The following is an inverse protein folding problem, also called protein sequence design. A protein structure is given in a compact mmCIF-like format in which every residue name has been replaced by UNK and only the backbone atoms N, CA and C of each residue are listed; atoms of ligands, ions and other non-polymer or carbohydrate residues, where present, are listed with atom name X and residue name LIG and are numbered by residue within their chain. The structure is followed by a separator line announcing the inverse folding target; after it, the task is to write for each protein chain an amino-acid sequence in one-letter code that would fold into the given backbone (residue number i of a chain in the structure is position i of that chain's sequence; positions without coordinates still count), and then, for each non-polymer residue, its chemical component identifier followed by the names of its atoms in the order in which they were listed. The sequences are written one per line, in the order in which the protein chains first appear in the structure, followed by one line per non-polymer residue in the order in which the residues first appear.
data_IF_497548210496
#
_entry.id   IF_497548210496
#
_cell.length_a   1.000
_cell.length_b   1.000
_cell.length_c   1.000
_cell.angle_alpha   90.00
_cell.angle_beta   90.00
_cell.angle_gamma   90.00
#
_symmetry.space_group_name_H-M   'P 1'
#
loop_
_entity.id
_entity.type
_entity.pdbx_description
1 polymer ?
#
# COMPACT_ATOMS: atom_id res chain seq x y z
N UNK A 1 -5.94 -21.26 14.30
CA UNK A 1 -6.34 -20.18 12.80
C UNK A 1 -5.57 -20.65 11.66
N UNK A 2 -6.13 -20.61 10.55
CA UNK A 2 -5.42 -20.61 9.48
C UNK A 2 -5.34 -19.58 8.55
N UNK A 3 -4.25 -19.11 7.94
CA UNK A 3 -3.63 -17.99 7.51
C UNK A 3 -2.96 -18.40 6.57
N UNK A 4 -3.67 -17.90 4.91
CA UNK A 4 -2.89 -18.27 3.67
C UNK A 4 -2.21 -16.75 3.48
N UNK A 5 -1.04 -17.14 2.74
CA UNK A 5 -0.08 -16.20 2.68
C UNK A 5 0.04 -16.39 0.88
N UNK A 6 0.03 -15.51 0.24
CA UNK A 6 0.06 -15.11 -1.07
C UNK A 6 1.58 -14.80 -1.39
N UNK A 7 2.51 -15.93 -1.90
CA UNK A 7 4.09 -15.16 -2.50
C UNK A 7 4.65 -14.78 -1.30
N UNK A 8 4.76 -15.90 -0.16
CA UNK A 8 5.32 -16.04 0.69
C UNK A 8 6.98 -16.01 1.03
N UNK A 9 7.26 -15.60 -0.18
CA UNK A 9 8.54 -15.53 -0.55
C UNK A 9 9.55 -14.08 -0.73
N UNK A 10 8.35 -13.33 -0.90
CA UNK A 10 8.77 -12.01 -1.62
C UNK A 10 8.06 -10.91 -1.13
N UNK A 11 8.28 -9.75 -0.17
CA UNK A 11 9.43 -9.73 -0.28
C UNK A 11 10.66 -10.31 0.42
N UNK A 12 11.65 -10.76 0.53
CA UNK A 12 12.67 -11.86 0.91
C UNK A 12 12.28 -12.08 2.42
N UNK A 13 12.59 -10.75 3.32
CA UNK A 13 12.65 -10.79 4.50
C UNK A 13 11.10 -10.85 5.60
N UNK A 14 9.65 -10.96 4.64
CA UNK A 14 8.60 -10.79 4.98
C UNK A 14 7.96 -12.14 5.47
N UNK A 15 9.45 -13.31 5.57
CA UNK A 15 9.04 -15.05 6.36
C UNK A 15 8.74 -14.54 7.51
N UNK A 16 9.31 -13.32 8.00
CA UNK A 16 9.31 -13.00 9.82
C UNK A 16 7.66 -13.16 10.22
N UNK A 17 6.68 -12.31 9.34
CA UNK A 17 5.32 -12.44 9.73
C UNK A 17 4.73 -14.07 9.72
N UNK A 18 5.02 -14.56 8.70
CA UNK A 18 5.20 -15.96 8.56
C UNK A 18 5.47 -16.93 9.62
N UNK A 19 6.61 -17.06 9.95
CA UNK A 19 7.49 -17.35 11.20
C UNK A 19 6.37 -17.02 12.44
N UNK A 20 6.81 -15.72 13.18
CA UNK A 20 6.14 -15.43 14.05
C UNK A 20 4.17 -15.75 14.69
N UNK A 21 3.41 -15.91 13.23
CA UNK A 21 2.01 -16.02 13.26
C UNK A 21 2.28 -17.91 13.31
N UNK A 22 3.19 -18.84 12.86
CA UNK A 22 3.81 -19.83 13.46
C UNK A 22 3.91 -20.36 14.77
N UNK A 23 4.50 -19.27 15.36
CA UNK A 23 4.79 -19.69 16.82
C UNK A 23 3.61 -19.11 17.40
N UNK A 24 3.06 -18.32 17.06
CA UNK A 24 1.68 -17.83 18.28
C UNK A 24 0.23 -19.16 17.74
N UNK A 25 0.93 -19.98 16.80
CA UNK A 25 0.02 -21.51 16.75
C UNK A 25 -0.98 -21.12 15.98
N UNK A 26 -0.64 -20.28 14.60
CA UNK A 26 -1.32 -20.64 13.77
C UNK A 26 -1.05 -21.66 12.38
N UNK A 27 -1.63 -22.07 11.89
CA UNK A 27 -1.16 -22.65 10.40
C UNK A 27 -0.74 -21.97 9.49
N UNK A 28 -0.21 -21.65 8.95
CA UNK A 28 0.67 -20.57 8.26
C UNK A 28 0.76 -21.09 6.58
N UNK A 29 0.16 -21.11 5.72
CA UNK A 29 -0.21 -21.75 4.42
C UNK A 29 0.23 -20.69 2.93
N UNK A 30 1.15 -20.85 2.34
CA UNK A 30 1.69 -20.38 1.12
C UNK A 30 0.83 -20.87 0.05
N UNK A 31 1.02 -19.98 -0.66
CA UNK A 31 0.62 -19.97 -2.15
C UNK A 31 1.84 -18.95 -3.11
N UNK A 32 2.31 -19.56 -3.67
CA UNK A 32 3.35 -19.09 -4.79
C UNK A 32 3.26 -20.10 -5.71
N UNK A 33 4.30 -19.45 -6.75
CA UNK A 33 4.69 -19.77 -8.07
C UNK A 33 6.10 -20.43 -8.27
N UNK A 34 7.21 -19.70 -7.08
CA UNK A 34 8.32 -20.41 -7.25
C UNK A 34 8.60 -22.09 -6.59
N UNK A 35 9.25 -22.72 -7.24
CA UNK A 35 9.73 -24.31 -6.95
C UNK A 35 10.13 -24.12 -5.49
N UNK A 36 9.47 -25.27 -5.08
CA UNK A 36 9.59 -25.37 -3.60
C UNK A 36 11.31 -25.40 -3.03
N UNK A 37 12.02 -26.32 -3.41
CA UNK A 37 13.39 -26.20 -3.45
C UNK A 37 14.20 -24.77 -3.97
N UNK A 38 13.52 -24.05 -4.68
CA UNK A 38 14.23 -22.75 -4.47
C UNK A 38 14.13 -21.84 -2.88
N UNK A 39 12.78 -22.09 -2.54
CA UNK A 39 12.49 -21.27 -1.13
C UNK A 39 13.47 -21.19 -0.42
N UNK A 40 13.43 -20.23 0.06
CA UNK A 40 15.09 -20.34 1.41
C UNK A 40 14.63 -21.04 2.18
N UNK A 41 15.52 -21.56 3.26
CA UNK A 41 15.00 -22.23 4.15
C UNK A 41 14.30 -21.75 5.47
N UNK A 42 14.65 -19.88 5.46
CA UNK A 42 13.66 -19.54 6.34
C UNK A 42 11.85 -19.61 6.55
N UNK A 43 11.67 -19.12 5.00
CA UNK A 43 10.47 -19.41 4.12
C UNK A 43 9.76 -20.61 4.29
N UNK A 44 10.79 -21.71 4.00
CA UNK A 44 9.97 -23.00 4.43
C UNK A 44 9.79 -23.49 6.07
N UNK A 45 10.93 -22.98 6.79
CA UNK A 45 10.90 -23.01 8.33
C UNK A 45 9.27 -22.25 8.75
N UNK A 46 9.09 -21.22 7.81
CA UNK A 46 8.03 -20.17 8.02
C UNK A 46 6.67 -20.95 8.08
N UNK A 47 6.71 -21.86 7.43
CA UNK A 47 5.13 -22.39 6.47
C UNK A 47 4.73 -23.63 7.12
N UNK A 48 3.66 -24.15 7.61
CA UNK A 48 2.96 -25.70 7.77
C UNK A 48 3.18 -25.95 6.14
N UNK A 49 2.35 -25.36 5.64
CA UNK A 49 2.37 -26.24 4.41
C UNK A 49 2.44 -24.96 2.90
N UNK A 50 2.91 -25.99 1.91
CA UNK A 50 3.00 -24.56 0.55
C UNK A 50 2.50 -25.27 -0.32
N UNK A 51 1.34 -24.29 -1.44
CA UNK A 51 1.14 -24.81 -2.49
C UNK A 51 0.98 -24.23 -3.68
N UNK A 52 2.11 -24.90 -4.34
CA UNK A 52 2.71 -24.42 -5.73
C UNK A 52 1.91 -24.21 -6.87
N UNK A 53 1.24 -22.83 -7.44
CA UNK A 53 0.79 -22.63 -8.58
C UNK A 53 1.72 -22.49 -9.41
N UNK A 54 1.13 -22.71 -11.45
CA UNK A 54 2.61 -22.41 -12.16
C UNK A 54 2.51 -21.07 -12.39
N UNK A 55 1.24 -20.21 -12.02
CA UNK A 55 1.23 -18.88 -12.43
C UNK A 55 0.41 -18.31 -11.58
N UNK A 56 0.55 -17.43 -10.63
CA UNK A 56 0.34 -16.34 -9.66
C UNK A 56 -1.49 -15.46 -10.28
N UNK A 57 -0.82 -15.01 -12.02
CA UNK A 57 -1.80 -14.73 -12.29
C UNK A 57 -2.84 -15.55 -12.76
N UNK A 58 -3.08 -16.74 -12.59
CA UNK A 58 -3.98 -17.75 -13.26
C UNK A 58 -5.16 -17.97 -12.32
N UNK A 59 -5.99 -17.38 -11.85
CA UNK A 59 -7.25 -16.73 -10.56
C UNK A 59 -7.39 -17.63 -10.28
N UNK A 60 -7.64 -19.13 -11.51
CA UNK A 60 -8.95 -20.42 -10.75
C UNK A 60 -7.48 -21.36 -9.79
N UNK A 61 -6.37 -20.78 -10.61
CA UNK A 61 -5.13 -21.86 -9.81
C UNK A 61 -5.08 -21.77 -8.16
N UNK A 62 -5.33 -20.13 -8.31
CA UNK A 62 -5.40 -19.92 -6.45
C UNK A 62 -6.71 -19.72 -6.06
N UNK A 63 -7.69 -20.56 -6.36
CA UNK A 63 -8.95 -20.83 -6.47
C UNK A 63 -9.18 -22.47 -5.60
N UNK A 64 -8.45 -23.09 -6.67
CA UNK A 64 -8.42 -24.37 -6.16
C UNK A 64 -7.34 -24.44 -4.98
N UNK A 65 -6.00 -23.84 -4.89
CA UNK A 65 -5.27 -23.92 -3.95
C UNK A 65 -6.31 -23.86 -2.57
N UNK A 66 -7.03 -22.76 -3.07
CA UNK A 66 -7.64 -22.47 -1.17
C UNK A 66 -8.68 -23.30 -0.97
N UNK A 67 -9.04 -24.37 -2.20
CA UNK A 67 -9.96 -25.29 -2.08
C UNK A 67 -9.15 -26.36 -1.22
N UNK A 68 -8.24 -26.58 -1.79
CA UNK A 68 -7.52 -27.25 -1.18
C UNK A 68 -7.08 -27.46 0.26
N UNK A 69 -6.36 -26.25 0.38
CA UNK A 69 -6.49 -25.58 1.73
C UNK A 69 -7.72 -26.02 2.78
N UNK A 70 -8.50 -25.13 2.20
CA UNK A 70 -9.81 -25.04 3.18
C UNK A 70 -10.30 -26.61 3.12
N UNK A 71 -10.38 -27.76 2.52
CA UNK A 71 -10.38 -29.57 2.40
C UNK A 71 -9.50 -29.91 3.85
N UNK A 72 -8.57 -29.30 3.34
CA UNK A 72 -7.41 -29.75 4.60
C UNK A 72 -7.25 -29.58 5.59
N UNK A 73 -7.69 -28.32 6.05
CA UNK A 73 -7.37 -27.42 6.95
C UNK A 73 -8.59 -27.09 7.99
N UNK A 74 -9.64 -26.77 7.24
CA UNK A 74 -10.89 -26.38 7.40
C UNK A 74 -10.64 -24.66 6.60
N UNK A 75 -11.78 -24.03 7.37
CA UNK A 75 -12.10 -22.80 7.00
C UNK A 75 -10.86 -21.70 7.38
N UNK A 76 -10.50 -20.84 6.19
CA UNK A 76 -9.42 -20.30 5.81
C UNK A 76 -9.78 -18.69 7.20
N UNK A 77 -9.03 -18.40 8.00
CA UNK A 77 -9.53 -17.25 8.89
C UNK A 77 -9.15 -16.25 8.39
N UNK A 78 -7.86 -15.71 7.61
CA UNK A 78 -7.46 -14.87 6.87
C UNK A 78 -6.23 -15.13 5.82
N UNK A 79 -6.88 -14.14 4.73
CA UNK A 79 -5.67 -13.79 3.75
C UNK A 79 -5.12 -12.81 3.32
N UNK A 80 -3.60 -13.13 2.83
CA UNK A 80 -2.72 -11.72 2.77
C UNK A 80 -1.42 -11.90 2.14
N UNK A 81 -0.89 -10.95 1.65
CA UNK A 81 0.50 -11.42 1.03
C UNK A 81 1.53 -10.28 1.47
N UNK A 82 0.67 -9.27 2.44
CA UNK A 82 1.44 -7.99 2.37
C UNK A 82 1.91 -7.23 1.75
N UNK A 83 1.61 -7.29 0.89
CA UNK A 83 2.51 -6.97 -0.47
C UNK A 83 1.13 -5.90 -1.79
N UNK A 84 1.29 -4.48 -1.61
CA UNK A 84 -0.02 -3.74 -2.51
C UNK A 84 0.34 -4.64 -4.39
N UNK A 85 0.68 -5.19 -4.51
CA UNK A 85 0.70 -5.94 -6.02
C UNK A 85 -0.52 -6.58 -6.30
N UNK A 86 -0.80 -7.81 -5.09
CA UNK A 86 -1.76 -8.98 -4.75
C UNK A 86 -3.24 -8.14 -4.14
N UNK A 87 -3.41 -7.39 -3.99
CA UNK A 87 -4.60 -6.41 -3.04
C UNK A 87 -5.77 -6.99 -3.75
N UNK A 88 -5.91 -6.94 -4.80
CA UNK A 88 -6.75 -7.14 -5.79
C UNK A 88 -7.46 -8.51 -5.71
N UNK A 89 -6.35 -9.40 -6.06
CA UNK A 89 -6.28 -10.74 -6.04
C UNK A 89 -7.11 -10.90 -4.75
N UNK A 90 -5.94 -10.77 -3.58
CA UNK A 90 -6.84 -10.82 -2.28
C UNK A 90 -8.27 -10.73 -1.81
N UNK A 91 -8.58 -9.75 -1.89
CA UNK A 91 -10.02 -8.88 -2.63
C UNK A 91 -10.74 -9.83 -2.13
N UNK A 92 -10.65 -10.17 -3.90
CA UNK A 92 -11.44 -11.33 -4.83
C UNK A 92 -11.47 -12.83 -3.97
N UNK A 93 -10.39 -12.79 -3.75
CA UNK A 93 -10.27 -14.30 -2.88
C UNK A 93 -11.08 -13.62 -1.83
N UNK A 94 -11.30 -13.31 -1.19
CA UNK A 94 -11.42 -13.24 0.03
C UNK A 94 -13.07 -13.01 0.26
N UNK A 95 -14.02 -12.36 -0.83
CA UNK A 95 -15.49 -12.80 -1.34
C UNK A 95 -15.53 -14.04 -1.60
N UNK A 96 -15.02 -14.87 -2.37
CA UNK A 96 -15.18 -15.99 -3.09
C UNK A 96 -15.21 -17.24 -1.51
N UNK A 97 -14.36 -16.78 -0.67
CA UNK A 97 -14.23 -17.94 0.00
C UNK A 97 -15.10 -17.05 1.34
N UNK A 98 -15.35 -16.14 1.51
CA UNK A 98 -15.88 -15.58 2.74
C UNK A 98 -14.84 -15.29 3.56
N UNK A 99 -13.70 -14.82 3.27
CA UNK A 99 -12.08 -14.60 4.66
C UNK A 99 -12.81 -13.49 4.82
N UNK A 100 -12.60 -13.19 6.21
CA UNK A 100 -12.33 -11.57 7.08
C UNK A 100 -11.73 -10.57 6.41
N UNK A 101 -11.43 -9.41 5.86
CA UNK A 101 -10.58 -7.64 5.09
C UNK A 101 -11.28 -7.17 3.91
N UNK A 102 -10.52 -6.76 3.78
CA UNK A 102 -10.79 -5.68 2.46
C UNK A 102 -11.45 -6.68 1.56
N UNK A 103 -12.34 -6.22 0.97
CA UNK A 103 -13.57 -6.81 -0.24
C UNK A 103 -13.50 -5.82 -1.16
N UNK A 104 -13.90 -6.77 -2.28
CA UNK A 104 -13.88 -6.20 -4.35
C UNK A 104 -14.47 -4.79 -3.92
N UNK A 105 -15.41 -4.83 -3.44
CA UNK A 105 -16.29 -3.48 -3.05
C UNK A 105 -15.77 -2.55 -2.71
N UNK A 106 -14.46 -2.87 -2.04
CA UNK A 106 -13.79 -1.77 -1.27
C UNK A 106 -12.66 -1.66 -1.65
N UNK A 107 -12.06 -2.37 -2.70
CA UNK A 107 -10.63 -2.32 -3.12
C UNK A 107 -10.05 -1.43 -3.71
N UNK A 108 -11.25 -0.49 -4.43
CA UNK A 108 -10.72 0.61 -5.60
C UNK A 108 -10.57 1.79 -4.83
N UNK A 109 -11.21 1.98 -3.84
CA UNK A 109 -10.99 3.44 -2.78
C UNK A 109 -9.45 3.63 -1.86
N UNK A 110 -8.92 2.30 -2.36
CA UNK A 110 -7.45 1.79 -1.60
C UNK A 110 -6.32 2.30 -3.29
N UNK A 111 -6.54 1.70 -4.02
CA UNK A 111 -6.13 1.50 -5.07
C UNK A 111 -6.37 2.98 -6.39
N UNK A 112 -7.37 3.13 -6.46
CA UNK A 112 -7.52 4.07 -6.99
C UNK A 112 -7.49 5.52 -6.27
N UNK A 113 -6.06 6.46 -6.88
CA UNK A 113 -5.71 7.97 -6.74
C UNK A 113 -7.15 8.50 -6.31
N UNK A 114 -7.64 8.69 -7.52
CA UNK A 114 -9.00 9.66 -7.26
C UNK A 114 -10.21 9.29 -6.65
N UNK A 115 -10.21 7.98 -6.06
CA UNK A 115 -11.67 7.49 -5.25
C UNK A 115 -11.24 7.82 -3.49
N UNK A 116 -9.19 7.44 -3.30
CA UNK A 116 -8.73 7.59 -2.07
C UNK A 116 -8.79 8.99 -1.82
N UNK A 117 -8.89 9.94 -2.62
CA UNK A 117 -8.98 10.89 -2.09
C UNK A 117 -9.99 11.68 -2.16
N UNK A 118 -11.46 11.16 -2.40
CA UNK A 118 -12.25 11.58 -1.85
C UNK A 118 -12.48 10.74 -0.36
N UNK A 119 -12.22 9.74 -0.27
CA UNK A 119 -11.85 9.18 0.98
C UNK A 119 -11.18 9.94 2.27
N UNK A 120 -10.30 10.04 1.72
CA UNK A 120 -9.22 11.72 2.75
C UNK A 120 -10.42 12.89 2.62
N UNK A 121 -10.88 13.00 2.03
CA UNK A 121 -12.23 14.44 2.04
C UNK A 121 -13.07 14.37 2.90
N UNK A 122 -13.53 13.21 2.38
CA UNK A 122 -14.67 12.39 3.81
C UNK A 122 -14.06 12.53 5.53
N UNK A 123 -12.76 12.26 5.41
CA UNK A 123 -12.21 12.03 6.25
C UNK A 123 -11.70 13.74 7.17
N UNK A 124 -12.20 14.80 5.87
CA UNK A 124 -11.73 16.13 6.86
C UNK A 124 -10.30 16.39 6.05
N UNK A 125 -9.41 15.49 6.07
CA UNK A 125 -7.88 15.64 5.59
C UNK A 125 -7.69 16.13 4.46
N UNK A 126 -6.60 16.75 4.43
CA UNK A 126 -6.29 18.06 3.25
C UNK A 126 -5.92 16.95 2.40
N UNK A 127 -6.46 17.31 0.57
CA UNK A 127 -5.57 16.59 -0.15
C UNK A 127 -5.27 17.56 -1.36
N UNK A 128 -4.44 17.34 -2.27
CA UNK A 128 -3.40 18.20 -3.42
C UNK A 128 -5.07 18.00 -4.56
N UNK A 129 -5.29 19.27 -5.10
CA UNK A 129 -6.21 19.00 -6.30
C UNK A 129 -6.10 18.26 -6.87
N UNK A 130 -6.95 17.63 -7.72
CA UNK A 130 -6.46 16.66 -9.02
C UNK A 130 -7.66 16.34 -9.20
N UNK A 131 -7.87 15.44 -10.92
CA UNK A 131 -8.86 14.93 -10.99
C UNK A 131 -7.92 13.82 -12.34
N UNK A 132 -8.85 12.69 -12.62
CA UNK A 132 -8.37 12.56 -13.83
C UNK A 132 -8.71 12.41 -15.21
N UNK A 133 -7.76 13.18 -15.89
CA UNK A 133 -7.71 13.82 -17.15
C UNK A 133 -7.61 13.09 -18.07
N UNK A 134 -9.07 12.94 -18.98
CA UNK A 134 -9.03 12.05 -20.01
C UNK A 134 -8.20 12.94 -21.36
N UNK A 135 -8.37 14.73 -21.71
CA UNK A 135 -8.34 15.38 -22.25
C UNK A 135 -7.27 16.47 -21.78
N UNK A 136 -6.61 16.91 -22.79
CA UNK A 136 -5.64 18.10 -22.46
C UNK A 136 -6.27 19.37 -22.09
N UNK A 137 -7.29 19.64 -22.81
CA UNK A 137 -8.48 20.85 -22.01
C UNK A 137 -8.73 20.59 -20.68
N UNK A 138 -9.07 19.17 -20.31
CA UNK A 138 -9.75 19.25 -19.08
C UNK A 138 -8.42 19.14 -17.46
N UNK A 139 -7.17 18.82 -18.48
CA UNK A 139 -6.06 18.91 -17.07
C UNK A 139 -5.87 20.49 -17.39
N UNK A 140 -5.73 21.91 -18.61
CA UNK A 140 -5.76 22.54 -18.64
C UNK A 140 -6.65 23.79 -17.37
N UNK A 141 -7.71 23.01 -17.26
CA UNK A 141 -9.11 23.71 -16.75
C UNK A 141 -8.38 23.86 -14.81
N UNK A 142 -7.90 22.29 -14.75
CA UNK A 142 -7.30 22.41 -13.43
C UNK A 142 -6.14 23.23 -13.17
N UNK A 143 -5.26 22.85 -13.95
CA UNK A 143 -4.06 24.09 -14.26
C UNK A 143 -3.92 25.62 -14.27
N UNK A 144 -5.48 25.76 -14.69
CA UNK A 144 -5.81 27.50 -14.23
C UNK A 144 -6.11 28.04 -13.11
N UNK A 145 -6.67 26.84 -12.46
CA UNK A 145 -6.71 27.54 -10.47
C UNK A 145 -5.32 26.74 -9.92
N UNK A 146 -4.55 25.76 -10.39
CA UNK A 146 -3.12 25.43 -9.21
C UNK A 146 -2.30 25.85 -10.04
N UNK A 147 -2.01 26.68 -11.05
CA UNK A 147 -0.73 26.66 -11.52
C UNK A 147 -0.11 25.60 -11.83
N UNK A 148 1.22 26.03 -12.49
CA UNK A 148 2.49 24.80 -12.96
C UNK A 148 3.27 24.98 -11.78
N UNK A 149 4.53 23.74 -11.60
CA UNK A 149 4.01 22.22 -12.15
C UNK A 149 2.87 21.41 -11.40
N UNK A 150 2.40 20.80 -12.45
CA UNK A 150 1.56 19.75 -11.94
C UNK A 150 1.91 18.22 -11.93
N UNK A 151 1.66 17.31 -11.12
CA UNK A 151 1.78 16.01 -11.22
C UNK A 151 1.09 14.66 -12.46
N UNK A 152 1.53 14.29 -13.24
CA UNK A 152 0.92 13.09 -14.06
C UNK A 152 1.27 12.00 -13.52
N UNK A 153 0.47 11.11 -12.52
CA UNK A 153 0.50 9.60 -12.12
C UNK A 153 -0.66 8.76 -12.53
N UNK A 154 -0.21 7.30 -12.71
CA UNK A 154 -1.52 6.45 -12.64
C UNK A 154 -2.72 6.63 -12.02
N UNK A 155 -3.73 6.48 -12.38
CA UNK A 155 -4.87 6.70 -11.18
C UNK A 155 -5.08 5.05 -9.93
N UNK A 156 -4.44 4.03 -11.21
CA UNK A 156 -4.23 2.55 -9.91
C UNK A 156 -3.21 2.05 -10.61
N UNK A 157 -2.34 2.07 -9.91
CA UNK A 157 -0.93 1.75 -9.61
C UNK A 157 -0.44 1.64 -8.58
N UNK A 158 0.91 1.05 -8.22
CA UNK A 158 1.38 1.06 -7.54
C UNK A 158 3.07 1.47 -7.38
N UNK A 159 3.33 2.46 -6.20
CA UNK A 159 5.04 3.27 -6.06
C UNK A 159 4.75 3.94 -6.99
N UNK A 160 5.93 4.97 -7.26
CA UNK A 160 5.93 6.14 -8.29
C UNK A 160 6.24 5.84 -9.66
N UNK A 161 6.01 4.89 -10.11
CA UNK A 161 6.43 4.18 -11.56
C UNK A 161 5.58 5.59 -12.36
N UNK A 162 5.96 5.30 -13.30
CA UNK A 162 5.28 6.34 -14.07
C UNK A 162 4.83 7.45 -14.08
N UNK A 163 4.97 8.08 -12.66
CA UNK A 163 4.54 9.46 -12.60
C UNK A 163 5.81 10.66 -13.22
N UNK A 164 5.16 11.78 -13.81
CA UNK A 164 5.98 12.29 -14.39
C UNK A 164 5.28 14.29 -13.93
N UNK A 165 6.37 14.86 -13.87
CA UNK A 165 6.48 15.99 -13.36
C UNK A 165 6.21 17.01 -14.37
N UNK A 166 4.95 18.18 -15.01
CA UNK A 166 4.95 18.84 -15.57
C UNK A 166 5.03 20.06 -15.83
N UNK A 167 5.78 20.42 -16.28
CA UNK A 167 6.30 22.05 -15.70
C UNK A 167 5.79 23.19 -16.03
N UNK A 168 5.77 22.92 -17.28
CA UNK A 168 4.46 23.80 -18.97
C UNK A 168 3.40 23.16 -19.95
N UNK A 169 3.26 23.78 -20.52
CA UNK A 169 2.18 23.67 -21.67
C UNK A 169 3.16 22.46 -22.48
N UNK A 170 4.60 22.93 -22.93
CA UNK A 170 4.79 21.95 -24.11
C UNK A 170 5.46 20.35 -22.77
N UNK A 171 5.64 20.19 -22.20
CA UNK A 171 5.16 18.67 -20.67
C UNK A 171 3.96 18.43 -21.06
N UNK A 172 3.20 19.18 -20.72
CA UNK A 172 1.62 18.70 -20.58
C UNK A 172 1.23 18.18 -22.07
N UNK A 173 1.02 18.76 -23.15
CA UNK A 173 1.11 18.17 -24.35
C UNK A 173 1.72 17.09 -24.71
N UNK A 174 3.37 17.31 -24.62
CA UNK A 174 4.27 15.94 -25.17
C UNK A 174 3.81 14.65 -24.15
N UNK A 175 3.12 14.97 -22.76
CA UNK A 175 2.77 13.83 -21.99
C UNK A 175 1.20 13.25 -22.76
N UNK A 176 0.43 14.02 -23.37
CA UNK A 176 -0.96 13.57 -23.79
C UNK A 176 -0.86 12.88 -25.21
N UNK A 177 0.37 13.05 -25.57
CA UNK A 177 1.12 12.33 -26.69
C UNK A 177 1.66 10.58 -26.95
N UNK A 178 2.27 10.55 -25.54
CA UNK A 178 2.68 9.68 -25.42
C UNK A 178 2.16 8.98 -24.28
N UNK A 179 1.56 9.19 -23.32
CA UNK A 179 1.30 9.05 -22.36
C UNK A 179 0.52 7.12 -22.37
N UNK A 180 0.68 6.59 -21.57
CA UNK A 180 0.36 4.95 -21.97
C UNK A 180 -1.42 5.11 -22.08
N UNK A 181 -2.21 3.80 -21.89
CA UNK A 181 -3.43 4.17 -22.36
C UNK A 181 -4.29 3.71 -21.04
N UNK A 182 -3.49 3.79 -19.99
CA UNK A 182 -4.60 3.67 -18.60
C UNK A 182 -5.02 4.85 -18.33
N UNK A 183 -6.09 5.63 -17.42
CA UNK A 183 -6.34 6.80 -16.94
C UNK A 183 -5.21 7.25 -16.12
N UNK A 184 -4.94 8.61 -15.81
CA UNK A 184 -3.99 8.98 -15.47
C UNK A 184 -4.93 10.20 -14.73
N UNK A 185 -4.26 10.48 -13.42
CA UNK A 185 -4.39 11.98 -12.41
C UNK A 185 -3.27 12.56 -13.16
N UNK A 186 -4.29 14.11 -13.11
CA UNK A 186 -3.37 14.98 -12.65
C UNK A 186 -3.55 15.47 -11.84
N UNK A 187 -2.93 16.11 -11.05
CA UNK A 187 -2.63 16.97 -9.53
C UNK A 187 -1.31 17.83 -9.41
N UNK A 188 -2.44 18.78 -8.48
CA UNK A 188 -1.12 20.40 -8.30
C UNK A 188 0.48 19.29 -7.46
N UNK A 189 1.11 20.11 -7.54
CA UNK A 189 2.27 19.82 -7.53
C UNK A 189 2.58 20.35 -5.87
N UNK A 190 2.43 19.08 -4.71
CA UNK A 190 2.40 19.78 -3.23
C UNK A 190 4.14 19.77 -2.85
N UNK A 191 4.66 20.80 -2.48
CA UNK A 191 6.10 21.35 -2.44
C UNK A 191 5.85 21.28 -0.49
N UNK A 192 6.90 20.07 -0.22
CA UNK A 192 7.26 19.93 1.26
C UNK A 192 7.78 18.34 1.90
N UNK A 193 7.96 18.46 2.76
CA UNK A 193 8.73 17.36 3.50
C UNK A 193 7.68 15.83 4.11
N UNK A 194 8.29 14.91 3.13
CA UNK A 194 7.40 13.55 3.27
C UNK A 194 7.46 13.11 4.59
N UNK A 195 6.26 12.55 4.73
CA UNK A 195 6.12 12.36 6.22
C UNK A 195 5.26 10.57 6.08
N UNK A 196 5.49 9.68 6.90
CA UNK A 196 4.51 8.81 7.13
C UNK A 196 3.71 8.47 8.37
N UNK A 197 2.86 8.02 8.50
CA UNK A 197 1.98 7.69 9.70
C UNK A 197 1.93 6.29 9.59
N UNK A 198 2.70 5.49 9.96
CA UNK A 198 2.09 3.82 9.94
C UNK A 198 2.25 3.23 11.46
N UNK A 199 1.32 2.08 11.27
CA UNK A 199 0.69 1.16 12.36
C UNK A 199 0.04 -0.07 12.22
N UNK A 200 -0.37 -1.02 13.03
CA UNK A 200 -1.18 -1.95 12.93
C UNK A 200 -2.63 -1.69 13.35
N UNK A 201 -3.44 -1.79 12.95
CA UNK A 201 -4.89 -1.15 13.26
C UNK A 201 -5.54 -3.13 13.89
N UNK A 202 -6.26 -3.04 14.76
CA UNK A 202 -6.83 -4.28 15.38
C UNK A 202 -8.27 -4.53 14.87
N UNK A 203 -8.97 -5.74 15.08
CA UNK A 203 -10.29 -5.78 14.49
C UNK A 203 -11.25 -5.08 14.20
N UNK A 204 -11.39 -4.21 15.61
CA UNK A 204 -12.20 -2.58 15.94
C UNK A 204 -11.45 -1.54 14.44
N UNK A 205 -10.38 -2.00 13.99
CA UNK A 205 -9.82 0.09 13.90
C UNK A 205 -8.98 0.30 14.47
N UNK A 206 -9.11 -0.09 15.72
CA UNK A 206 -8.09 0.77 16.67
C UNK A 206 -6.53 0.49 16.54
N UNK A 207 -5.86 1.19 16.15
CA UNK A 207 -4.47 1.23 16.01
C UNK A 207 -3.78 0.87 17.66
N UNK A 208 -2.91 -0.66 17.29
CA UNK A 208 -2.18 -1.21 18.42
C UNK A 208 -1.11 -0.59 18.21
N UNK A 209 -0.52 -0.02 17.64
CA UNK A 209 0.84 0.80 17.71
C UNK A 209 0.79 1.75 16.35
N UNK A 210 1.48 2.85 16.96
CA UNK A 210 1.67 3.83 15.47
C UNK A 210 2.50 4.10 15.85
N UNK A 211 3.70 4.49 14.73
CA UNK A 211 4.78 4.78 14.28
C UNK A 211 4.97 6.17 12.96
N UNK A 212 5.66 7.33 13.24
CA UNK A 212 6.05 7.84 11.95
C UNK A 212 7.38 7.89 11.37
N UNK A 213 7.42 8.45 10.53
CA UNK A 213 9.00 8.37 9.71
C UNK A 213 8.98 9.87 8.76
N UNK A 214 10.13 10.08 8.68
CA UNK A 214 10.11 11.64 7.93
C UNK A 214 11.39 10.85 6.51
N UNK A 215 11.65 11.65 5.45
CA UNK A 215 12.07 11.04 4.30
C UNK A 215 12.92 12.30 3.61
N UNK A 216 14.21 11.73 3.80
CA UNK A 216 15.00 13.23 3.31
C UNK A 216 14.83 13.67 1.68
N UNK A 217 14.50 12.97 0.88
CA UNK A 217 13.63 13.56 -0.32
C UNK A 217 12.33 12.43 -1.07
N UNK A 218 11.49 12.76 -2.01
CA UNK A 218 10.16 12.01 -2.50
C UNK A 218 10.84 10.84 -2.98
N UNK A 219 10.01 9.89 -3.23
CA UNK A 219 10.08 8.75 -3.73
C UNK A 219 10.40 9.01 -5.60
N UNK A 220 9.40 9.90 -5.78
CA UNK A 220 9.79 10.04 -7.30
C UNK A 220 10.82 10.38 -7.36
N UNK A 221 11.54 11.71 -6.95
CA UNK A 221 12.84 12.24 -7.88
C UNK A 221 13.60 10.92 -7.02
N UNK A 222 13.40 10.06 -6.20
CA UNK A 222 14.77 8.68 -5.36
C UNK A 222 14.57 8.06 -6.84
N UNK A 223 13.08 7.43 -7.38
CA UNK A 223 13.28 6.64 -8.61
C UNK A 223 13.67 6.89 -10.11
N UNK A 224 13.44 8.52 -10.60
CA UNK A 224 13.36 8.78 -11.30
C UNK A 224 14.72 9.03 -11.96
N UNK A 225 15.78 10.07 -10.60
CA UNK A 225 16.86 10.09 -10.94
C UNK A 225 18.01 9.38 -10.00
N UNK A 226 17.74 8.27 -9.74
CA UNK A 226 18.29 7.46 -8.82
C UNK A 226 19.28 7.91 -7.56
N UNK A 227 18.66 8.56 -7.38
CA UNK A 227 18.73 9.11 -5.88
C UNK A 227 18.93 8.39 -4.78
N UNK A 228 19.58 8.59 -3.70
CA UNK A 228 19.83 7.83 -2.55
C UNK A 228 18.42 8.18 -1.50
N UNK A 229 17.50 7.74 -1.18
CA UNK A 229 16.80 8.21 0.39
C UNK A 229 17.59 8.01 1.17
N UNK A 230 17.04 8.83 2.27
CA UNK A 230 17.53 8.19 3.83
C UNK A 230 16.18 8.42 4.27
N UNK A 231 15.61 7.74 5.41
CA UNK A 231 14.39 8.32 6.13
C UNK A 231 15.02 7.54 7.89
N UNK A 232 14.31 8.21 8.73
CA UNK A 232 14.35 7.60 10.10
C UNK A 232 12.70 7.78 10.93
N UNK A 233 12.62 6.84 12.07
CA UNK A 233 11.21 7.00 12.75
C UNK A 233 11.92 8.64 13.65
N UNK A 234 10.43 8.86 14.14
CA UNK A 234 10.54 10.06 14.51
C UNK A 234 10.25 9.23 16.07
N UNK A 235 10.85 10.18 16.93
CA UNK A 235 10.85 9.62 18.93
C UNK A 235 9.33 10.45 18.85
N UNK A 236 8.47 11.39 18.59
CA UNK A 236 7.19 11.72 18.96
C UNK A 236 6.42 12.24 17.83
N UNK A 237 5.22 11.29 17.54
CA UNK A 237 4.82 12.06 16.59
C UNK A 237 4.01 13.07 16.64
N UNK A 238 4.24 13.88 15.24
CA UNK A 238 3.68 15.26 15.77
C UNK A 238 1.62 15.10 15.87
N UNK A 239 1.51 15.92 16.75
CA UNK A 239 -0.25 15.72 16.95
C UNK A 239 -0.82 16.05 15.80
N UNK A 240 -0.57 16.62 14.82
CA UNK A 240 -1.35 16.94 13.84
C UNK A 240 -1.33 15.75 12.51
N UNK A 241 -0.06 15.01 12.41
CA UNK A 241 -0.30 13.78 11.56
C UNK A 241 -0.77 13.04 12.34
N UNK A 242 -0.40 12.71 13.52
CA UNK A 242 -1.37 11.73 14.55
C UNK A 242 -3.20 11.86 13.83
N UNK A 243 -3.22 12.79 14.55
CA UNK A 243 -5.06 13.23 14.49
C UNK A 243 -5.72 13.15 13.08
N UNK A 244 -4.46 13.53 12.12
CA UNK A 244 -4.93 12.76 10.51
C UNK A 244 -5.14 11.47 10.38
N UNK A 245 -3.69 10.90 10.45
CA UNK A 245 -3.22 9.26 10.33
C UNK A 245 -4.38 8.65 11.20
N UNK A 246 -4.95 8.96 12.38
CA UNK A 246 -6.27 8.12 12.86
C UNK A 246 -7.67 8.58 12.27
N UNK A 247 -7.89 9.78 11.38
CA UNK A 247 -9.14 10.11 11.11
C UNK A 247 -8.74 9.04 9.39
N UNK A 248 -7.33 8.50 8.95
CA UNK A 248 -7.32 7.84 7.74
C UNK A 248 -7.73 6.68 8.09
N UNK A 249 -6.88 6.28 8.77
CA UNK A 249 -7.54 4.80 9.88
C UNK A 249 -8.92 4.46 9.91
N UNK A 250 -10.07 5.35 10.28
CA UNK A 250 -10.92 5.30 10.51
C UNK A 250 -11.89 5.32 9.49
N UNK A 251 -11.71 6.04 8.62
CA UNK A 251 -12.62 6.55 6.90
C UNK A 251 -12.02 5.43 5.63
N UNK A 252 -10.59 5.01 5.90
CA UNK A 252 -10.65 3.65 5.37
C UNK A 252 -10.55 2.36 5.63
N UNK A 253 -11.60 2.11 7.08
CA UNK A 253 -11.99 0.78 7.74
C UNK A 253 -10.69 0.20 7.61
N UNK A 254 -9.90 0.46 8.12
CA UNK A 254 -8.40 -0.17 8.44
C UNK A 254 -8.36 -1.09 9.62
N UNK A 255 -9.14 -2.74 9.26
CA UNK A 255 -9.18 -3.82 10.01
C UNK A 255 -7.84 -4.76 10.15
N UNK A 256 -7.51 -5.44 11.11
CA UNK A 256 -6.92 -6.12 10.99
C UNK A 256 -5.49 -6.08 10.34
N UNK A 257 -4.85 -5.08 9.77
CA UNK A 257 -4.27 -4.99 9.05
C UNK A 257 -3.06 -3.61 9.26
N UNK A 258 -1.87 -3.77 8.60
CA UNK A 258 -1.00 -2.86 8.65
C UNK A 258 -1.24 -1.74 7.75
N UNK A 259 -1.00 0.11 7.86
CA UNK A 259 -1.36 1.06 7.58
C UNK A 259 0.39 1.20 7.34
N UNK A 260 -0.09 2.27 6.13
CA UNK A 260 1.16 3.03 5.48
C UNK A 260 0.79 4.23 5.09
N UNK A 261 0.48 5.55 5.46
CA UNK A 261 -0.04 6.43 5.30
C UNK A 261 0.80 7.54 4.99
N UNK A 262 1.24 8.27 3.49
CA UNK A 262 1.88 9.00 3.05
C UNK A 262 1.54 10.98 3.65
N UNK A 263 2.12 11.95 3.89
CA UNK A 263 1.80 13.16 3.71
C UNK A 263 2.59 13.96 3.39
N UNK A 264 2.70 15.07 2.97
CA UNK A 264 3.64 16.23 2.63
C UNK A 264 3.55 17.36 4.02
N UNK A 265 4.19 17.30 4.98
CA UNK A 265 4.34 18.61 5.49
C UNK A 265 4.53 19.89 4.73
N UNK A 266 3.54 21.12 4.34
CA UNK A 266 3.71 21.74 3.56
C UNK A 266 4.02 23.54 5.04
N UNK A 267 4.39 23.09 5.88
CA UNK A 267 4.42 23.94 6.65
C UNK A 267 4.92 23.58 8.35
N UNK A 268 4.66 23.96 8.94
CA UNK A 268 4.73 23.50 10.64
C UNK A 268 3.34 23.27 10.89
N UNK A 269 3.44 21.57 11.22
CA UNK A 269 2.00 20.83 11.52
C UNK A 269 0.73 21.29 10.51
N UNK A 270 1.48 21.38 9.29
CA UNK A 270 0.26 21.44 8.21
C UNK A 270 0.34 20.26 7.06
N UNK A 271 -0.07 19.38 7.07
CA UNK A 271 -0.08 17.96 6.53
C UNK A 271 -0.87 17.63 5.22
N UNK A 272 -0.82 17.22 3.79
CA UNK A 272 -1.77 16.91 2.97
C UNK A 272 -1.32 15.66 2.60
N UNK A 273 -2.10 15.19 2.81
CA UNK A 273 -2.46 13.54 2.95
C UNK A 273 -1.75 13.09 1.14
N UNK A 274 -1.22 12.19 1.01
CA UNK A 274 -0.73 11.80 -0.39
C UNK A 274 -1.25 10.75 -1.10
N UNK A 275 -1.11 9.76 -0.03
CA UNK A 275 -1.41 8.27 -0.24
C UNK A 275 -1.63 7.12 0.87
N UNK A 276 -2.48 6.40 0.86
CA UNK A 276 -2.76 5.16 1.78
C UNK A 276 -2.35 3.97 1.24
N UNK A 277 -1.53 2.88 1.95
CA UNK A 277 -1.07 1.50 1.93
C UNK A 277 -2.02 0.98 3.07
N UNK A 278 -1.94 -0.19 2.52
CA UNK A 278 -2.80 -0.69 3.54
C UNK A 278 -1.93 -2.49 3.74
N UNK A 279 -0.60 -2.27 3.90
CA UNK A 279 0.60 -3.14 4.14
C UNK A 279 1.42 -2.65 4.79
N UNK A 280 2.63 -3.29 5.85
CA UNK A 280 3.61 -3.03 6.11
C UNK A 280 4.56 -1.74 4.97
N UNK A 281 5.14 -0.84 5.87
CA UNK A 281 6.05 0.03 4.58
C UNK A 281 7.03 -1.04 4.25
N UNK A 282 7.63 -0.21 2.94
CA UNK A 282 8.62 -1.05 2.36
C UNK A 282 9.78 -0.86 2.86
N UNK A 283 11.04 -1.76 2.74
CA UNK A 283 12.49 -1.98 2.94
C UNK A 283 12.47 -2.60 4.35
N UNK A 284 14.07 -2.01 5.17
CA UNK A 284 13.47 -2.30 6.41
C UNK A 284 12.57 -1.45 7.82
N UNK A 285 11.79 -0.86 7.02
CA UNK A 285 11.07 -0.46 8.00
C UNK A 285 9.83 -1.56 9.45
N UNK A 286 9.59 -2.07 8.85
CA UNK A 286 9.53 -2.94 9.85
C UNK A 286 10.75 -3.28 10.90
N UNK A 287 11.28 -3.82 10.24
CA UNK A 287 12.11 -3.79 11.61
C UNK A 287 12.73 -2.65 12.68
N UNK A 288 12.58 -1.14 11.90
CA UNK A 288 13.16 -0.13 12.56
C UNK A 288 11.36 0.28 13.63
N UNK A 289 10.14 -0.26 13.05
CA UNK A 289 9.22 -0.89 13.96
C UNK A 289 9.18 -1.27 15.45
N UNK A 290 10.07 -1.76 15.10
CA UNK A 290 10.62 -2.85 16.46
C UNK A 290 11.67 -2.37 17.22
N UNK A 291 12.48 -1.62 16.62
CA UNK A 291 13.38 -0.80 17.71
C UNK A 291 12.53 0.75 18.26
N UNK A 292 11.72 1.05 17.56
CA UNK A 292 11.50 2.48 17.62
C UNK A 292 10.68 2.23 18.78
N UNK A 293 9.52 0.92 18.70
CA UNK A 293 8.35 0.80 19.65
C UNK A 293 8.58 -0.22 20.82
N UNK A 294 9.89 -0.68 20.59
CA UNK A 294 10.08 -2.06 21.68
C UNK A 294 9.29 -2.94 21.44
N UNK A 295 8.85 -3.63 20.05
CA UNK A 295 8.08 -4.55 19.72
C UNK A 295 8.69 -5.26 18.85
N UNK A 296 8.52 -6.72 18.59
CA UNK A 296 8.94 -7.78 17.87
C UNK A 296 7.42 -8.64 17.05
N UNK A 297 7.39 -7.69 15.55
CA UNK A 297 6.28 -8.17 14.80
C UNK A 297 6.84 -9.11 13.63
#
# INVERSE_FOLDING_TARGET
MNVVFLSPHFPPHYFRFCLNLKLAGANVLGIGDEPYDNLSSDVRGALTEYYRVDDMHHYDALVRALGYFTHRYGKIDRLDSLNEYWLSTEARLRDDFNIFGVRGSEIDFIRRKSLMKDNFRKAGVTVARGLVAQTVEAARSLIRETGYPVIAKPDDGVGAIATYRLDDNQDLEAFFKTRPGNDYIIEEFIAGAIYSFDGLADRNGTPLFCTAHTFSQGIMETVNEGRHIAYYSLREIPPALEAMGRACVESFAVHERFFHIEFFETAPGQFVALEVNLRPPGGYTTDMFNFANDIDI
#
